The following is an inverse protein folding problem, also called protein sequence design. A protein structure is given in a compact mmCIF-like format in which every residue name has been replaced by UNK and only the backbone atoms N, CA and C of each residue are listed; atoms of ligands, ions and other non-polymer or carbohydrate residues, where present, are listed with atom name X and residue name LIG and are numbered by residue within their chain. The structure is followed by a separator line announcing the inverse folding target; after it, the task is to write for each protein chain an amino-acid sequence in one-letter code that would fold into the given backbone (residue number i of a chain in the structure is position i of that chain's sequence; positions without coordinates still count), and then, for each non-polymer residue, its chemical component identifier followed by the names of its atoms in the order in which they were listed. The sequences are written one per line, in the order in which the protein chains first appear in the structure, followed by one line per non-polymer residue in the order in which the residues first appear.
data_IF_581158544559
#
_entry.id   IF_581158544559
#
_cell.length_a   1.000
_cell.length_b   1.000
_cell.length_c   1.000
_cell.angle_alpha   90.00
_cell.angle_beta   90.00
_cell.angle_gamma   90.00
#
_symmetry.space_group_name_H-M   'P 1'
#
loop_
_entity.id
_entity.type
_entity.pdbx_description
1 polymer ?
#
# COMPACT_ATOMS: atom_id res chain seq x y z
N UNK A 1 -10.90 9.67 2.04
CA UNK A 1 -11.70 10.72 1.30
C UNK A 1 -11.20 10.72 -0.31
N UNK A 2 -9.53 10.91 -0.70
CA UNK A 2 -9.04 10.98 -1.83
C UNK A 2 -9.43 9.65 -2.63
N UNK A 3 -9.66 8.81 -2.48
CA UNK A 3 -9.72 7.75 -3.26
C UNK A 3 -11.51 7.62 -3.64
N UNK A 4 -12.65 7.48 -2.47
CA UNK A 4 -13.63 7.92 -2.71
C UNK A 4 -13.52 8.85 -3.89
N UNK A 5 -13.40 10.58 -3.66
CA UNK A 5 -13.67 11.49 -4.93
C UNK A 5 -13.02 11.15 -5.97
N UNK A 6 -11.96 10.05 -6.06
CA UNK A 6 -11.66 9.99 -7.85
C UNK A 6 -12.29 8.60 -8.07
N UNK A 7 -13.13 8.28 -7.62
CA UNK A 7 -13.75 6.63 -7.75
C UNK A 7 -15.38 7.42 -7.53
N UNK A 8 -15.79 8.30 -7.87
CA UNK A 8 -17.04 8.68 -7.91
C UNK A 8 -17.85 8.18 -6.89
N UNK A 9 -17.45 8.33 -5.47
CA UNK A 9 -18.03 8.24 -4.13
C UNK A 9 -18.39 6.97 -4.25
N UNK A 10 -17.67 5.55 -4.53
CA UNK A 10 -18.05 4.49 -4.66
C UNK A 10 -17.90 3.62 -3.08
N UNK A 11 -18.80 3.92 -2.29
CA UNK A 11 -18.71 3.16 -0.69
C UNK A 11 -18.88 1.89 -0.41
N UNK A 12 -19.60 1.04 -1.86
CA UNK A 12 -19.39 -0.27 -2.08
C UNK A 12 -18.13 -1.23 -1.81
N UNK A 13 -16.90 -0.34 -3.28
CA UNK A 13 -15.75 -1.38 -3.44
C UNK A 13 -14.75 -0.78 -2.17
N UNK A 14 -15.09 0.81 -1.68
CA UNK A 14 -14.30 1.06 -0.35
C UNK A 14 -14.69 0.56 0.85
N UNK A 15 -15.64 -0.13 1.05
CA UNK A 15 -16.05 -0.67 2.49
C UNK A 15 -15.74 -2.42 2.35
N UNK A 16 -15.50 -2.50 1.16
CA UNK A 16 -15.12 -4.32 0.83
C UNK A 16 -13.73 -4.28 0.46
N UNK A 17 -12.93 -3.37 0.05
CA UNK A 17 -11.30 -3.50 -0.17
C UNK A 17 -11.40 -2.71 1.13
N UNK A 18 -9.52 -3.94 1.83
CA UNK A 18 -8.58 -3.01 2.63
C UNK A 18 -8.33 -1.46 2.01
N UNK A 19 -7.97 -0.56 3.11
CA UNK A 19 -7.63 0.54 2.84
C UNK A 19 -5.97 -0.04 2.03
N UNK A 20 -5.29 -0.39 2.65
CA UNK A 20 -3.90 -1.05 2.73
C UNK A 20 -3.65 -1.86 1.03
N UNK A 21 -5.04 -2.26 0.78
CA UNK A 21 -4.89 -2.20 -0.96
C UNK A 21 -5.09 -1.32 -2.21
N UNK A 22 -6.47 -0.51 -1.39
CA UNK A 22 -6.34 1.02 -2.37
C UNK A 22 -5.08 1.92 -2.13
N UNK A 23 -4.73 2.32 -0.86
CA UNK A 23 -3.09 2.76 -0.81
C UNK A 23 -2.04 1.98 -0.07
N UNK A 24 -1.50 1.12 -0.78
CA UNK A 24 -0.04 0.44 -0.63
C UNK A 24 0.82 1.84 -0.15
N UNK A 25 0.85 1.63 1.13
CA UNK A 25 1.95 2.48 2.08
C UNK A 25 3.59 2.07 2.07
N UNK A 26 3.51 2.70 1.49
CA UNK A 26 5.21 2.90 0.52
C UNK A 26 6.55 2.18 1.36
N UNK A 27 6.58 2.61 2.71
CA UNK A 27 7.73 2.32 3.43
C UNK A 27 7.38 1.50 4.81
N UNK A 28 5.85 0.89 4.50
CA UNK A 28 5.43 -0.45 5.28
C UNK A 28 6.09 -1.68 5.67
N UNK A 29 6.92 -1.77 4.46
CA UNK A 29 8.28 -3.12 4.86
C UNK A 29 9.30 -2.63 5.85
N UNK A 30 9.66 -1.48 6.02
CA UNK A 30 10.42 -1.11 6.50
C UNK A 30 10.52 -1.28 8.55
N UNK A 31 9.11 -1.35 8.55
CA UNK A 31 8.50 -2.25 10.16
C UNK A 31 8.38 -3.36 10.44
N UNK A 32 8.89 -4.31 8.80
CA UNK A 32 7.77 -5.79 9.16
C UNK A 32 9.78 -6.54 8.70
N UNK A 33 10.50 -6.88 9.87
CA UNK A 33 11.31 -7.57 10.09
C UNK A 33 11.21 -9.09 10.25
N UNK A 34 12.09 -9.93 9.15
CA UNK A 34 11.72 -11.39 9.09
C UNK A 34 11.19 -12.24 10.31
N UNK A 35 11.74 -11.97 11.63
CA UNK A 35 10.63 -12.51 12.54
C UNK A 35 9.46 -11.98 13.02
N UNK A 36 9.02 -10.68 12.40
CA UNK A 36 7.51 -9.39 12.51
C UNK A 36 6.72 -10.56 11.68
N UNK A 37 7.28 -10.27 10.50
CA UNK A 37 7.04 -11.22 9.48
C UNK A 37 6.73 -12.29 9.61
N UNK A 38 7.42 -13.45 10.33
CA UNK A 38 6.93 -14.56 10.91
C UNK A 38 6.01 -14.94 11.92
N UNK A 39 5.76 -13.59 12.85
CA UNK A 39 4.76 -13.85 13.71
C UNK A 39 3.40 -13.40 13.36
N UNK A 40 3.79 -12.63 12.26
CA UNK A 40 2.13 -11.74 11.35
C UNK A 40 1.45 -13.50 10.43
N UNK A 41 2.29 -14.17 9.89
CA UNK A 41 2.06 -15.34 9.47
C UNK A 41 1.42 -16.18 10.24
N UNK A 42 1.87 -16.69 11.65
CA UNK A 42 1.64 -17.46 12.50
C UNK A 42 0.36 -17.44 12.93
N UNK A 43 0.08 -15.49 13.07
CA UNK A 43 -1.60 -15.38 13.65
C UNK A 43 -2.64 -15.87 12.49
N UNK A 44 -2.08 -15.83 11.05
CA UNK A 44 -3.15 -15.69 10.19
C UNK A 44 -2.94 -16.91 9.68
N UNK A 45 -2.27 -18.32 10.53
CA UNK A 45 -1.96 -19.66 9.82
C UNK A 45 -3.53 -20.18 8.95
N UNK A 46 -4.77 -19.95 9.28
CA UNK A 46 -5.99 -20.34 8.63
C UNK A 46 -6.75 -19.72 7.77
N UNK A 47 -6.21 -18.03 7.44
CA UNK A 47 -6.77 -17.74 6.57
C UNK A 47 -5.48 -17.02 5.56
N UNK A 48 -5.65 -18.09 4.20
CA UNK A 48 -4.58 -18.12 3.30
C UNK A 48 -4.76 -16.38 2.47
N UNK A 49 -5.81 -15.45 2.55
CA UNK A 49 -5.71 -14.12 2.00
C UNK A 49 -4.83 -13.29 2.77
N UNK A 50 -5.23 -13.28 4.34
CA UNK A 50 -4.41 -12.61 4.98
C UNK A 50 -2.98 -13.21 5.10
N UNK A 51 -2.09 -13.95 4.84
CA UNK A 51 -1.48 -14.42 4.80
C UNK A 51 -0.95 -14.23 3.11
N UNK A 52 -1.15 -14.21 2.47
CA UNK A 52 -1.17 -13.68 0.91
C UNK A 52 -0.83 -12.04 1.26
N UNK A 53 -2.08 -11.18 1.92
CA UNK A 53 -1.86 -9.52 2.44
C UNK A 53 -0.47 -9.55 2.94
N UNK A 54 0.08 -10.21 4.26
CA UNK A 54 1.49 -10.19 5.06
C UNK A 54 2.46 -10.34 4.15
N UNK A 55 2.76 -10.99 3.34
CA UNK A 55 3.76 -11.55 2.04
C UNK A 55 3.93 -10.62 0.98
N UNK A 56 2.68 -9.89 0.87
CA UNK A 56 2.78 -8.75 -0.42
C UNK A 56 3.02 -7.57 0.74
N UNK A 57 2.65 -7.13 1.57
CA UNK A 57 2.85 -5.49 2.47
C UNK A 57 4.57 -5.70 2.80
N UNK A 58 5.19 -7.24 3.31
CA UNK A 58 6.43 -7.46 3.43
C UNK A 58 7.45 -6.66 2.47
N UNK A 59 7.05 -6.59 0.96
CA UNK A 59 7.96 -6.40 -0.09
C UNK A 59 8.08 -4.84 0.06
N UNK A 60 9.21 -4.55 -0.61
CA UNK A 60 10.02 -3.33 -0.47
C UNK A 60 8.45 -2.27 -1.09
N UNK A 61 8.21 -1.33 -0.75
CA UNK A 61 6.68 -0.81 -1.61
C UNK A 61 7.32 -0.54 -2.63
N UNK A 62 8.56 -0.08 -3.48
CA UNK A 62 8.50 0.32 -4.92
C UNK A 62 8.02 -0.99 -5.71
N UNK A 63 8.56 -2.16 -4.99
CA UNK A 63 8.44 -3.48 -6.12
C UNK A 63 6.36 -3.50 -6.11
N UNK A 64 5.87 -3.47 -5.37
CA UNK A 64 4.56 -3.21 -5.02
C UNK A 64 3.34 -2.12 -6.24
N UNK A 65 4.60 -1.31 -6.38
CA UNK A 65 4.35 0.23 -6.91
C UNK A 65 4.42 -0.45 -8.54
N UNK A 66 4.91 -0.91 -8.54
CA UNK A 66 5.30 -1.46 -10.63
C UNK A 66 4.62 -2.38 -11.41
N UNK A 67 3.73 -3.24 -10.19
CA UNK A 67 2.82 -4.18 -10.43
C UNK A 67 1.87 -3.77 -10.83
N UNK A 68 1.08 -2.41 -10.19
CA UNK A 68 -0.15 -1.75 -9.83
C UNK A 68 -0.11 -1.02 -11.50
N UNK A 69 -1.71 -0.87 -11.98
CA UNK A 69 -2.19 -0.43 -13.21
C UNK A 69 -2.43 0.97 -12.26
N UNK A 70 -2.69 1.99 -13.25
CA UNK A 70 -2.86 3.42 -12.91
C UNK A 70 -4.50 3.30 -13.33
N UNK A 71 -5.31 4.42 -12.36
CA UNK A 71 -4.26 5.61 -11.68
C UNK A 71 -4.01 4.59 -9.61
N UNK A 72 -2.45 5.08 -9.41
CA UNK A 72 -2.13 4.57 -8.50
C UNK A 72 -1.98 5.56 -7.41
N UNK A 73 -2.82 4.97 -5.96
CA UNK A 73 -2.98 5.99 -4.72
C UNK A 73 -1.81 5.48 -4.48
N UNK A 74 -1.35 5.78 -3.27
CA UNK A 74 -0.01 6.02 -1.97
C UNK A 74 -0.54 6.96 -1.00
N UNK A 75 0.37 6.17 0.08
CA UNK A 75 0.41 6.73 1.13
C UNK A 75 2.12 6.55 1.40
N UNK A 76 2.37 7.52 2.08
CA UNK A 76 4.05 7.75 2.90
C UNK A 76 3.74 8.89 4.08
N UNK A 77 4.61 8.69 4.92
CA UNK A 77 4.88 9.90 5.70
C UNK A 77 6.25 10.30 5.41
N UNK A 78 7.11 9.74 4.29
CA UNK A 78 8.33 10.23 4.10
C UNK A 78 8.40 11.52 3.53
N UNK A 79 9.29 12.80 4.23
CA UNK A 79 9.58 13.95 3.54
C UNK A 79 9.17 13.99 2.05
N UNK A 80 9.29 15.15 1.72
CA UNK A 80 9.76 15.16 -0.02
C UNK A 80 11.40 15.17 -0.15
N UNK A 81 12.22 15.33 0.57
CA UNK A 81 13.44 15.57 0.89
C UNK A 81 14.01 13.74 0.38
N UNK A 82 12.72 13.02 0.97
CA UNK A 82 13.41 11.05 0.34
C UNK A 82 12.35 10.69 -0.77
N UNK A 83 11.69 11.63 -1.21
CA UNK A 83 10.59 11.30 -2.55
C UNK A 83 11.51 11.76 -3.67
N UNK A 84 11.47 11.24 -4.74
CA UNK A 84 11.58 11.43 -5.85
C UNK A 84 11.50 13.03 -5.97
N UNK A 85 12.97 13.93 -6.89
CA UNK A 85 13.16 15.12 -6.87
C UNK A 85 12.10 15.80 -7.68
N UNK A 86 11.73 15.64 -8.69
CA UNK A 86 10.75 15.40 -9.86
C UNK A 86 9.65 15.33 -9.51
N UNK A 87 9.05 14.88 -8.40
CA UNK A 87 7.83 14.12 -7.97
C UNK A 87 6.38 15.40 -8.54
N UNK A 88 6.35 16.69 -8.39
CA UNK A 88 5.59 17.40 -8.56
C UNK A 88 5.46 17.66 -10.09
N UNK A 89 6.84 17.60 -10.71
CA UNK A 89 6.89 17.46 -12.64
C UNK A 89 6.25 16.45 -13.09
N UNK A 90 5.86 15.29 -12.27
CA UNK A 90 5.58 13.92 -13.14
C UNK A 90 3.86 13.75 -13.15
N UNK A 91 3.30 15.02 -12.88
CA UNK A 91 1.83 14.86 -13.26
C UNK A 91 1.33 14.11 -11.97
N UNK A 92 2.30 13.82 -10.76
CA UNK A 92 1.09 13.04 -10.02
C UNK A 92 0.80 14.50 -9.28
N UNK A 93 0.00 14.32 -8.12
CA UNK A 93 -0.55 14.74 -7.10
C UNK A 93 -0.60 14.18 -5.60
N UNK A 94 -0.31 15.34 -4.76
CA UNK A 94 0.22 15.17 -3.43
C UNK A 94 -0.85 15.99 -2.15
#
# INVERSE_FOLDING_TARGET
MVWLIANNLDYDTARNSPLVERFPFLEFSIFVHDETKKEFLAQFVDDPKKQELVERISRPGYEILEEMTSPRFIKTHFPFSLLPPGLMDSGCKV
#
